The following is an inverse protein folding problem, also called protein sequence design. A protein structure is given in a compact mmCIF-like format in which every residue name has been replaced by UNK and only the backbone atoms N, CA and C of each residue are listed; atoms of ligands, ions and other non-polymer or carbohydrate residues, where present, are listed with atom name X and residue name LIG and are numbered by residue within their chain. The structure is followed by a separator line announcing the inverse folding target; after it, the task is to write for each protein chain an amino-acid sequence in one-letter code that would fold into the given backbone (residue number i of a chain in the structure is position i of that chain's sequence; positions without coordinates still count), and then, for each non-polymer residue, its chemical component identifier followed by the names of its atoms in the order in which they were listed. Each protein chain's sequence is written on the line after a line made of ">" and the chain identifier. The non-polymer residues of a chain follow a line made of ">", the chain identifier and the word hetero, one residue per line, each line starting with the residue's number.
data_IF_983424566862
#
_entry.id   IF_983424566862
#
_cell.length_a   1.000
_cell.length_b   1.000
_cell.length_c   1.000
_cell.angle_alpha   90.00
_cell.angle_beta   90.00
_cell.angle_gamma   90.00
#
_symmetry.space_group_name_H-M   'P 1'
#
loop_
_entity.id
_entity.type
_entity.pdbx_description
1 polymer ?
#
# COMPACT_ATOMS: atom_id res chain seq x y z
N UNK A 1 33.22 13.08 -0.19
CA UNK A 1 31.27 11.58 -0.40
C UNK A 1 30.89 11.32 -2.27
N UNK A 2 31.54 10.12 -2.44
CA UNK A 2 31.04 9.80 -3.85
C UNK A 2 29.27 9.75 -4.10
N UNK A 3 28.72 10.58 -4.52
CA UNK A 3 27.43 10.23 -5.00
C UNK A 3 27.00 9.33 -5.88
N UNK A 4 26.75 7.41 -4.97
CA UNK A 4 26.27 6.39 -6.10
C UNK A 4 25.09 7.25 -6.97
N UNK A 5 25.13 6.71 -8.38
CA UNK A 5 23.90 7.25 -9.25
C UNK A 5 23.11 5.74 -8.85
N UNK A 6 21.88 6.41 -9.20
CA UNK A 6 20.69 4.90 -9.66
C UNK A 6 20.69 4.41 -10.39
N UNK A 7 21.15 2.81 -9.88
CA UNK A 7 21.61 1.99 -10.92
C UNK A 7 22.47 1.11 -10.49
N UNK A 8 23.47 1.13 -9.67
CA UNK A 8 24.31 -0.12 -8.91
C UNK A 8 23.53 -0.60 -8.00
N UNK A 9 24.32 -1.53 -7.75
CA UNK A 9 23.96 -3.17 -7.23
C UNK A 9 22.81 -2.97 -6.03
N UNK A 10 21.79 -3.92 -6.15
CA UNK A 10 21.25 -3.35 -4.72
C UNK A 10 22.22 -2.96 -3.66
N UNK A 11 20.93 -1.92 -2.75
CA UNK A 11 21.68 -1.20 -1.48
C UNK A 11 21.50 -2.17 -0.37
N UNK A 12 21.50 -3.43 -0.47
CA UNK A 12 20.96 -4.46 1.03
C UNK A 12 21.21 -5.77 0.06
N UNK A 13 22.23 -6.82 0.68
CA UNK A 13 22.52 -8.17 0.40
C UNK A 13 20.70 -9.36 0.37
N UNK A 14 20.76 -10.31 0.11
CA UNK A 14 19.56 -10.82 -0.44
C UNK A 14 19.19 -11.65 1.00
N UNK A 15 20.57 -11.62 2.28
CA UNK A 15 20.23 -12.06 2.98
C UNK A 15 19.14 -11.15 4.25
N UNK A 16 19.87 -9.75 3.98
CA UNK A 16 19.14 -8.38 4.95
C UNK A 16 17.89 -8.47 4.39
N UNK A 17 17.76 -8.44 2.66
CA UNK A 17 16.30 -8.72 2.05
C UNK A 17 15.49 -9.28 2.66
N UNK A 18 15.92 -11.03 3.23
CA UNK A 18 15.07 -11.68 3.77
C UNK A 18 14.55 -11.25 5.10
N UNK A 19 15.52 -10.87 5.99
CA UNK A 19 15.85 -10.17 7.37
C UNK A 19 14.37 -8.96 7.61
N UNK A 20 14.42 -8.24 6.62
CA UNK A 20 13.55 -7.07 6.10
C UNK A 20 11.92 -8.05 5.97
N UNK A 21 11.72 -8.74 4.90
CA UNK A 21 10.68 -9.46 4.41
C UNK A 21 10.18 -9.96 5.48
N UNK A 22 10.81 -10.63 7.01
CA UNK A 22 10.45 -11.75 7.76
C UNK A 22 9.67 -10.62 8.93
N UNK A 23 10.57 -9.53 9.33
CA UNK A 23 10.03 -8.75 9.96
C UNK A 23 8.53 -7.82 9.56
N UNK A 24 8.71 -7.70 8.34
CA UNK A 24 7.23 -7.19 7.39
C UNK A 24 6.33 -8.33 8.03
N UNK A 25 6.63 -9.81 7.41
CA UNK A 25 5.56 -10.57 7.36
C UNK A 25 5.40 -10.77 9.31
N UNK A 26 6.39 -10.85 10.13
CA UNK A 26 5.55 -10.58 11.49
C UNK A 26 4.67 -9.54 11.67
N UNK A 27 5.02 -8.07 11.27
CA UNK A 27 4.07 -7.13 11.90
C UNK A 27 3.34 -7.39 10.91
N UNK A 28 2.47 -7.74 9.68
CA UNK A 28 1.38 -8.21 9.09
C UNK A 28 0.59 -9.24 10.01
N UNK A 29 0.86 -9.98 10.43
CA UNK A 29 0.39 -11.06 10.92
C UNK A 29 -0.10 -10.95 12.36
N UNK A 30 0.92 -10.30 13.11
CA UNK A 30 0.56 -10.14 13.88
C UNK A 30 -0.82 -8.96 14.34
N UNK A 31 -0.81 -7.74 13.34
CA UNK A 31 -1.43 -6.65 12.91
C UNK A 31 -3.01 -7.48 12.71
N UNK A 32 -2.78 -8.31 11.57
CA UNK A 32 -4.13 -8.67 11.13
C UNK A 32 -4.87 -9.82 12.36
N UNK A 33 -3.93 -10.57 13.27
CA UNK A 33 -4.43 -11.38 14.37
C UNK A 33 -5.37 -10.02 15.19
N UNK A 34 -4.78 -9.50 15.38
CA UNK A 34 -5.57 -8.37 16.71
C UNK A 34 -6.85 -7.67 15.76
N UNK A 35 -6.62 -7.47 14.65
CA UNK A 35 -7.68 -6.95 14.01
C UNK A 35 -8.57 -7.53 13.87
N UNK A 36 -9.34 -8.88 13.72
CA UNK A 36 -9.61 -10.14 13.91
C UNK A 36 -10.81 -9.65 15.28
N UNK A 37 -10.10 -9.59 16.11
CA UNK A 37 -11.01 -9.38 17.48
C UNK A 37 -11.49 -8.25 17.26
N UNK A 38 -10.45 -7.55 16.87
CA UNK A 38 -11.31 -5.95 17.47
C UNK A 38 -12.21 -5.50 16.72
N UNK A 39 -12.08 -6.16 15.11
CA UNK A 39 -13.40 -5.90 14.45
C UNK A 39 -14.57 -6.73 14.60
N UNK A 40 -13.98 -7.90 14.88
CA UNK A 40 -15.56 -8.88 15.73
C UNK A 40 -16.17 -7.77 16.93
N UNK A 41 -15.25 -7.28 17.94
CA UNK A 41 -15.46 -6.12 18.68
C UNK A 41 -16.47 -5.06 18.28
N UNK A 42 -16.28 -4.43 17.37
CA UNK A 42 -16.71 -3.01 16.68
C UNK A 42 -18.10 -3.64 15.93
N UNK A 43 -18.41 -4.80 15.30
CA UNK A 43 -19.35 -5.22 14.63
C UNK A 43 -20.62 -5.86 15.43
N UNK A 44 -19.64 -6.20 16.42
CA UNK A 44 -20.78 -7.28 17.03
C UNK A 44 -20.81 -7.16 18.37
N UNK A 45 -20.16 -5.83 19.18
CA UNK A 45 -19.85 -5.70 20.73
C UNK A 45 -20.42 -4.31 20.83
N UNK A 46 -21.41 -3.53 21.78
CA UNK A 46 -21.74 -2.76 22.59
C UNK A 46 -20.34 -1.85 23.05
N UNK A 47 -20.26 -0.42 22.11
CA UNK A 47 -18.36 0.18 22.70
C UNK A 47 -18.48 0.47 23.82
N UNK A 48 -17.20 0.52 24.21
CA UNK A 48 -16.47 1.24 25.23
C UNK A 48 -14.84 0.87 25.70
N UNK A 49 -14.59 -0.29 25.46
CA UNK A 49 -13.26 -1.28 26.60
C UNK A 49 -11.84 -1.51 25.98
N UNK A 50 -11.93 -1.97 24.39
CA UNK A 50 -10.97 -2.14 23.98
C UNK A 50 -9.81 -1.05 24.07
N UNK A 51 -10.03 -0.08 23.05
CA UNK A 51 -8.92 0.90 22.61
C UNK A 51 -7.93 1.27 23.59
N UNK A 52 -8.29 1.56 24.68
CA UNK A 52 -6.59 1.53 25.75
C UNK A 52 -6.01 0.41 25.92
N UNK A 53 -6.49 -1.04 25.48
CA UNK A 53 -5.26 -1.97 25.92
C UNK A 53 -4.18 -1.59 24.48
N UNK A 54 -5.05 -1.52 23.04
CA UNK A 54 -4.38 -1.40 22.01
C UNK A 54 -3.18 -0.06 21.71
N UNK A 55 -3.35 1.05 22.10
CA UNK A 55 -2.67 1.95 22.35
C UNK A 55 -1.08 1.63 23.12
N UNK A 56 -1.67 0.73 24.21
CA UNK A 56 -0.39 0.63 25.05
C UNK A 56 0.16 -0.35 24.79
N UNK A 57 -0.17 -1.10 23.65
CA UNK A 57 1.24 -2.42 22.83
C UNK A 57 1.70 -1.72 21.78
N UNK A 58 0.91 -0.84 21.14
CA UNK A 58 1.74 -0.05 20.19
C UNK A 58 3.02 1.17 20.77
N UNK A 59 2.87 1.60 21.67
CA UNK A 59 3.61 2.95 22.42
C UNK A 59 4.85 1.65 22.94
N UNK A 60 4.37 0.61 23.03
CA UNK A 60 5.74 0.08 24.03
C UNK A 60 6.61 -1.37 23.03
N UNK A 61 6.62 -0.97 21.78
CA UNK A 61 7.19 -1.26 20.69
C UNK A 61 7.70 -0.48 20.13
N UNK A 62 7.86 1.11 19.81
CA UNK A 62 8.41 2.41 19.61
C UNK A 62 8.79 2.89 20.48
N UNK A 63 10.20 2.38 21.23
CA UNK A 63 11.25 3.63 21.82
C UNK A 63 11.67 4.15 20.99
N UNK A 64 11.64 5.57 21.84
CA UNK A 64 12.29 6.97 21.37
C UNK A 64 11.69 7.89 19.93
N UNK A 65 11.27 8.06 19.59
CA UNK A 65 11.03 9.19 18.62
C UNK A 65 9.94 9.72 18.42
N UNK A 66 8.97 10.54 18.98
CA UNK A 66 7.63 11.04 19.00
C UNK A 66 7.72 12.32 17.42
N UNK A 67 6.95 12.06 16.88
CA UNK A 67 6.94 12.32 15.33
C UNK A 67 5.26 12.89 15.42
N UNK A 68 4.83 14.15 15.31
CA UNK A 68 3.40 14.20 15.42
C UNK A 68 3.24 14.54 13.98
N UNK A 69 2.35 13.89 13.62
CA UNK A 69 1.80 13.69 11.68
C UNK A 69 1.01 14.94 11.38
N UNK A 70 1.37 15.88 10.26
CA UNK A 70 0.29 16.32 10.00
C UNK A 70 0.45 16.16 8.03
N UNK A 71 -0.44 16.34 7.27
CA UNK A 71 -1.12 15.36 6.27
C UNK A 71 -0.84 16.82 5.59
N UNK A 72 0.19 16.49 4.35
CA UNK A 72 0.37 17.75 3.26
C UNK A 72 0.36 17.32 1.91
N UNK A 73 0.22 17.70 1.07
CA UNK A 73 0.26 17.26 -0.38
C UNK A 73 1.53 17.37 -1.23
N UNK A 74 1.52 16.49 -2.20
CA UNK A 74 3.04 16.97 -3.03
C UNK A 74 3.02 15.88 -3.76
N UNK A 75 2.81 15.87 -5.53
CA UNK A 75 2.99 15.03 -5.89
C UNK A 75 4.62 15.02 -6.68
N UNK A 76 4.86 13.65 -7.62
CA UNK A 76 5.23 12.77 -7.92
C UNK A 76 4.72 12.19 -9.86
N UNK A 77 5.78 12.37 -10.66
CA UNK A 77 4.77 12.05 -11.73
C UNK A 77 5.19 10.48 -12.18
N UNK A 78 4.01 9.81 -11.95
CA UNK A 78 3.81 8.35 -12.88
C UNK A 78 2.66 8.87 -13.77
N UNK A 79 2.86 9.30 -14.73
CA UNK A 79 2.84 10.10 -15.71
C UNK A 79 1.04 9.45 -16.71
N UNK A 80 1.37 7.72 -16.50
CA UNK A 80 1.04 6.80 -17.27
C UNK A 80 -0.82 5.83 -16.33
N UNK A 81 -0.38 6.41 -15.28
CA UNK A 81 -1.60 5.24 -14.52
C UNK A 81 -2.50 6.03 -13.82
N UNK A 82 -2.68 7.11 -14.41
CA UNK A 82 -3.83 8.41 -13.89
C UNK A 82 -4.14 9.34 -15.43
N UNK A 83 -5.36 9.35 -15.57
CA UNK A 83 -5.42 10.51 -16.68
C UNK A 83 -5.96 11.51 -15.34
N UNK A 84 -5.33 12.92 -16.16
CA UNK A 84 -5.75 14.19 -14.85
C UNK A 84 -7.33 14.78 -15.91
N UNK A 85 -7.83 13.97 -14.82
CA UNK A 85 -9.44 14.51 -15.16
C UNK A 85 -10.60 13.92 -13.69
N UNK A 86 -10.62 14.93 -13.61
CA UNK A 86 -11.72 15.02 -12.03
C UNK A 86 -11.05 15.67 -11.08
N UNK A 87 -10.23 17.19 -10.26
CA UNK A 87 -10.28 17.44 -9.37
C UNK A 87 -11.68 18.40 -8.98
N UNK A 88 -12.81 18.01 -9.62
CA UNK A 88 -14.26 17.77 -9.28
C UNK A 88 -15.14 17.49 -10.15
N UNK A 89 -15.40 16.79 -9.01
CA UNK A 89 -16.85 16.22 -9.02
C UNK A 89 -17.45 15.26 -8.26
N UNK A 90 -17.27 15.04 -6.72
CA UNK A 90 -18.26 14.48 -5.74
C UNK A 90 -18.68 15.40 -4.77
N UNK A 91 -19.84 15.78 -5.07
CA UNK A 91 -20.39 16.76 -3.77
C UNK A 91 -20.74 15.59 -2.27
N UNK A 92 -20.52 14.41 -2.35
CA UNK A 92 -20.11 13.69 -1.62
C UNK A 92 -19.54 12.57 -1.57
N UNK A 93 -18.67 12.22 -0.13
CA UNK A 93 -17.84 11.04 -0.16
C UNK A 93 -18.70 9.61 -0.66
N UNK A 94 -18.09 8.86 -1.16
CA UNK A 94 -18.54 7.59 -1.27
C UNK A 94 -19.17 6.73 -0.17
N UNK A 95 -20.03 5.87 -0.19
CA UNK A 95 -19.72 5.19 0.65
C UNK A 95 -18.97 4.17 1.60
N UNK A 96 -18.96 3.93 3.03
CA UNK A 96 -17.91 3.28 2.98
C UNK A 96 -17.74 1.61 2.60
N UNK A 97 -18.96 0.53 2.41
CA UNK A 97 -18.94 -0.37 2.08
C UNK A 97 -18.49 0.00 0.59
N UNK A 98 -19.08 1.24 -0.33
CA UNK A 98 -18.52 1.00 -1.56
C UNK A 98 -17.30 0.91 -1.77
N UNK A 99 -16.01 2.29 -0.78
CA UNK A 99 -14.67 2.06 -0.53
C UNK A 99 -13.97 0.88 -0.46
N UNK A 100 -14.59 0.00 0.76
CA UNK A 100 -14.42 -1.10 1.09
C UNK A 100 -14.21 -2.31 -0.26
N UNK A 101 -15.36 -2.13 -0.92
CA UNK A 101 -15.64 -3.15 -2.00
C UNK A 101 -14.49 -2.64 -3.42
N UNK A 102 -13.98 -2.02 -3.30
CA UNK A 102 -13.14 -1.16 -3.75
C UNK A 102 -11.70 -1.35 -3.54
N UNK A 103 -11.36 -1.31 -2.59
CA UNK A 103 -10.13 -1.59 -1.57
C UNK A 103 -10.00 -3.49 -1.91
N UNK A 104 -11.06 -4.23 -1.94
CA UNK A 104 -10.83 -5.35 -2.09
C UNK A 104 -10.58 -6.02 -3.61
N UNK A 105 -11.15 -4.81 -4.60
CA UNK A 105 -10.53 -4.82 -5.77
C UNK A 105 -9.06 -5.02 -6.16
N UNK A 106 -8.87 -4.04 -5.64
CA UNK A 106 -7.57 -3.45 -6.06
C UNK A 106 -6.38 -4.60 -5.42
N UNK A 107 -6.73 -4.77 -4.14
CA UNK A 107 -6.04 -6.04 -3.21
C UNK A 107 -6.09 -7.11 -4.10
N UNK A 108 -7.16 -7.84 -5.17
CA UNK A 108 -6.79 -8.83 -5.61
C UNK A 108 -6.43 -8.37 -6.89
N UNK A 109 -6.50 -7.70 -7.63
CA UNK A 109 -5.56 -7.28 -8.44
C UNK A 109 -4.08 -6.99 -8.40
N UNK A 110 -3.79 -6.49 -6.98
CA UNK A 110 -1.94 -6.45 -6.43
C UNK A 110 -1.91 -7.93 -6.82
N UNK A 111 -2.42 -8.92 -5.65
CA UNK A 111 -2.32 -10.64 -5.76
C UNK A 111 -2.17 -11.00 -7.08
N UNK A 112 -2.96 -10.78 -8.27
CA UNK A 112 -2.91 -11.07 -9.58
C UNK A 112 -1.65 -10.68 -10.31
N UNK A 113 -1.17 -9.58 -10.62
CA UNK A 113 -0.01 -8.97 -10.52
C UNK A 113 1.11 -9.38 -9.82
N UNK A 114 1.14 -9.66 -8.41
CA UNK A 114 2.66 -10.44 -8.40
C UNK A 114 2.46 -11.87 -8.70
N UNK A 115 1.24 -12.42 -9.15
CA UNK A 115 1.48 -13.69 -9.95
C UNK A 115 1.95 -13.65 -11.69
N UNK A 116 1.76 -12.69 -12.21
CA UNK A 116 2.20 -12.25 -13.38
C UNK A 116 3.76 -12.09 -13.31
N UNK A 117 4.07 -11.08 -12.54
CA UNK A 117 5.56 -11.03 -12.29
C UNK A 117 6.62 -12.16 -11.62
N UNK A 118 5.92 -13.14 -11.13
CA UNK A 118 7.06 -14.17 -10.70
C UNK A 118 7.73 -14.77 -11.74
N UNK A 119 7.35 -14.80 -13.12
CA UNK A 119 8.23 -15.65 -13.52
C UNK A 119 9.55 -14.65 -13.98
N UNK A 120 9.17 -13.30 -13.75
CA UNK A 120 10.53 -12.36 -13.97
C UNK A 120 11.36 -12.01 -13.10
N UNK A 121 10.69 -12.32 -11.68
CA UNK A 121 11.64 -12.10 -10.50
C UNK A 121 12.75 -13.45 -10.13
N UNK A 122 14.25 -13.61 -10.49
CA UNK A 122 15.11 -14.16 -10.59
C UNK A 122 15.51 -14.39 -9.65
N UNK A 123 15.52 -13.22 -8.83
CA UNK A 123 16.49 -13.20 -7.74
C UNK A 123 15.74 -13.63 -6.53
N UNK A 124 16.20 -14.81 -5.74
CA UNK A 124 15.38 -15.36 -4.93
C UNK A 124 14.82 -14.92 -3.51
N UNK A 125 15.96 -14.16 -3.18
CA UNK A 125 15.09 -13.19 -2.26
C UNK A 125 13.83 -12.28 -2.38
N UNK A 126 13.99 -11.96 -3.88
CA UNK A 126 12.99 -10.75 -4.23
C UNK A 126 11.81 -11.89 -4.31
N UNK A 127 12.04 -12.87 -5.37
CA UNK A 127 10.43 -13.82 -5.69
C UNK A 127 10.05 -14.25 -4.18
N UNK A 128 11.08 -14.63 -3.44
CA UNK A 128 9.81 -14.82 -1.61
C UNK A 128 9.82 -13.41 -1.00
N UNK A 129 9.98 -12.23 -1.62
CA UNK A 129 9.49 -11.38 -0.93
C UNK A 129 8.16 -11.00 -1.66
N UNK A 130 7.90 -10.88 -3.07
CA UNK A 130 6.96 -11.05 -3.95
C UNK A 130 5.82 -12.08 -3.74
N UNK A 131 5.92 -13.35 -3.33
CA UNK A 131 5.02 -14.38 -2.79
C UNK A 131 4.42 -13.96 -1.74
N UNK A 132 5.40 -13.34 -0.33
CA UNK A 132 5.13 -13.13 0.78
C UNK A 132 4.28 -11.93 0.75
N UNK A 133 4.17 -10.60 0.09
CA UNK A 133 3.15 -9.95 -0.29
C UNK A 133 2.35 -9.78 -1.08
N UNK A 134 1.98 -11.10 -1.88
CA UNK A 134 0.95 -11.26 -2.73
C UNK A 134 0.22 -11.99 -1.87
N UNK A 135 0.77 -12.57 -0.75
CA UNK A 135 -0.22 -13.48 0.23
C UNK A 135 -0.84 -12.46 0.87
N UNK A 136 0.02 -11.34 1.58
CA UNK A 136 -0.71 -10.11 2.55
C UNK A 136 -1.80 -9.91 1.72
N UNK A 137 -1.48 -8.98 0.67
CA UNK A 137 -2.56 -8.31 -0.51
C UNK A 137 -4.05 -9.62 -0.42
N UNK A 138 -3.93 -11.06 -0.54
CA UNK A 138 -5.18 -11.27 -0.51
C UNK A 138 -5.80 -11.66 1.02
N UNK A 139 -5.00 -11.47 1.69
CA UNK A 139 -5.68 -11.53 3.45
C UNK A 139 -6.23 -10.03 3.46
N UNK A 140 -5.56 -9.11 2.77
CA UNK A 140 -6.37 -7.97 2.84
C UNK A 140 -7.41 -7.75 2.05
N UNK A 141 -7.44 -8.32 0.85
CA UNK A 141 -8.66 -8.25 0.45
C UNK A 141 -9.45 -9.35 0.78
N UNK A 142 -9.81 -10.09 1.84
CA UNK A 142 -10.75 -10.79 2.07
C UNK A 142 -11.19 -9.62 3.77
N UNK A 143 -10.72 -9.21 4.19
CA UNK A 143 -10.50 -8.08 5.26
C UNK A 143 -11.70 -7.13 4.92
N UNK A 144 -11.06 -6.51 3.60
CA UNK A 144 -11.96 -5.39 2.67
C UNK A 144 -13.38 -6.17 2.50
N UNK A 145 -13.28 -7.43 1.77
CA UNK A 145 -14.57 -7.86 1.64
C UNK A 145 -15.42 -7.95 2.87
N UNK A 146 -14.77 -8.07 3.76
CA UNK A 146 -15.84 -8.12 5.12
C UNK A 146 -16.81 -6.72 5.43
N UNK A 147 -16.55 -6.20 5.42
CA UNK A 147 -16.70 -4.50 5.50
C UNK A 147 -17.54 -3.90 4.24
N UNK A 148 -17.88 -5.11 2.92
CA UNK A 148 -18.12 -4.48 1.94
C UNK A 148 -19.68 -4.57 2.17
N UNK A 149 -20.07 -4.92 3.28
CA UNK A 149 -21.69 -5.28 3.12
C UNK A 149 -21.97 -5.91 2.10
N UNK A 150 -21.67 -6.61 1.26
CA UNK A 150 -22.16 -7.96 0.38
C UNK A 150 -21.61 -6.86 -1.16
N UNK A 151 -21.34 -6.22 -1.02
CA UNK A 151 -20.23 -5.42 -2.38
C UNK A 151 -19.27 -5.52 -2.95
N UNK A 152 -18.35 -6.48 -2.54
CA UNK A 152 -17.21 -7.41 -3.03
C UNK A 152 -17.76 -7.96 -3.90
N UNK A 153 -16.60 -7.76 -4.73
CA UNK A 153 -16.68 -8.88 -5.97
C UNK A 153 -16.00 -9.80 -6.12
N UNK A 154 -15.28 -10.23 -5.38
CA UNK A 154 -14.37 -11.62 -4.98
C UNK A 154 -13.33 -11.42 -6.64
N UNK A 155 -13.35 -10.56 -7.37
CA UNK A 155 -12.65 -10.27 -8.41
C UNK A 155 -11.47 -9.13 -8.38
N UNK A 156 -10.36 -9.35 -9.47
CA UNK A 156 -9.78 -8.34 -9.39
C UNK A 156 -9.94 -6.67 -10.30
N UNK A 157 -10.12 -5.53 -9.85
CA UNK A 157 -10.35 -5.24 -10.53
C UNK A 157 -9.32 -4.70 -11.68
N UNK A 158 -10.57 -4.76 -12.53
CA UNK A 158 -10.01 -5.16 -14.29
C UNK A 158 -8.95 -4.00 -14.69
N UNK A 159 -9.65 -2.93 -14.92
CA UNK A 159 -8.95 -1.96 -15.26
C UNK A 159 -6.92 -1.80 -14.57
N UNK A 160 -7.51 -2.04 -13.60
CA UNK A 160 -6.08 -1.86 -12.39
C UNK A 160 -5.34 -3.07 -13.13
N UNK A 161 -5.60 -4.15 -13.33
CA UNK A 161 -5.18 -5.21 -13.64
C UNK A 161 -4.63 -5.20 -15.05
N UNK A 162 -5.56 -4.92 -15.57
CA UNK A 162 -5.30 -4.99 -17.18
C UNK A 162 -3.80 -3.30 -17.69
N UNK A 163 -4.05 -2.62 -16.83
CA UNK A 163 -2.40 -1.75 -16.91
C UNK A 163 -1.27 -2.42 -16.08
N UNK A 164 -1.40 -2.91 -15.14
CA UNK A 164 -0.61 -3.36 -14.68
C UNK A 164 0.12 -4.93 -15.14
N UNK A 165 -0.83 -5.73 -16.10
CA UNK A 165 -0.34 -6.94 -16.90
C UNK A 165 0.27 -6.20 -18.29
N UNK A 166 0.33 -5.28 -18.77
CA UNK A 166 0.27 -4.72 -19.75
C UNK A 166 1.67 -4.18 -19.42
N UNK A 167 2.04 -3.36 -18.47
CA UNK A 167 3.52 -3.10 -17.62
C UNK A 167 4.45 -4.07 -17.29
N UNK A 168 3.69 -5.01 -16.90
CA UNK A 168 4.67 -6.30 -16.58
C UNK A 168 5.32 -6.77 -17.67
N UNK A 169 3.96 -7.61 -18.91
CA UNK A 169 4.36 -7.37 -20.39
C UNK A 169 5.75 -6.77 -20.85
N UNK A 170 5.31 -5.93 -20.81
CA UNK A 170 6.54 -4.61 -21.12
C UNK A 170 8.19 -5.08 -20.56
N UNK A 171 8.20 -5.17 -19.09
CA UNK A 171 8.91 -5.34 -18.62
C UNK A 171 10.31 -6.58 -18.94
N UNK A 172 11.42 -5.49 -19.80
CA UNK A 172 12.14 -6.41 -19.67
C UNK A 172 13.19 -7.14 -18.99
N UNK A 173 13.64 -6.79 -17.84
CA UNK A 173 14.40 -7.60 -16.52
C UNK A 173 13.31 -7.45 -14.93
N UNK A 174 14.16 -8.37 -14.53
CA UNK A 174 13.47 -8.14 -12.88
C UNK A 174 13.81 -6.44 -12.52
N UNK A 175 14.62 -5.94 -12.82
CA UNK A 175 14.57 -4.33 -12.13
C UNK A 175 13.21 -3.62 -12.63
N UNK A 176 12.77 -3.81 -13.72
CA UNK A 176 11.58 -3.51 -14.33
C UNK A 176 10.44 -4.07 -13.66
N UNK A 177 10.46 -5.19 -13.60
CA UNK A 177 9.42 -5.87 -12.91
C UNK A 177 9.17 -5.41 -11.22
N UNK A 178 10.63 -5.24 -10.64
CA UNK A 178 9.91 -4.96 -9.24
C UNK A 178 9.61 -2.93 -9.33
N UNK A 179 10.63 -2.92 -10.48
CA UNK A 179 9.82 -1.14 -10.16
C UNK A 179 8.59 -1.08 -10.25
N UNK A 180 7.99 -2.16 -10.95
CA UNK A 180 6.16 -2.23 -10.99
C UNK A 180 5.74 -2.49 -9.83
N UNK A 181 6.11 -3.27 -9.25
CA UNK A 181 5.62 -3.83 -7.81
C UNK A 181 5.81 -2.49 -6.94
N UNK A 182 7.16 -1.91 -6.82
CA UNK A 182 7.12 -0.89 -5.81
C UNK A 182 6.29 0.39 -5.91
N UNK A 183 5.62 0.49 -7.43
CA UNK A 183 5.10 1.76 -7.79
C UNK A 183 3.56 1.22 -7.26
N UNK A 184 3.22 -0.22 -7.46
CA UNK A 184 2.02 -1.02 -6.93
C UNK A 184 1.63 -0.57 -5.25
N UNK A 185 2.81 -0.85 -4.66
CA UNK A 185 2.66 -0.46 -3.14
C UNK A 185 2.46 0.72 -2.79
N UNK A 186 3.54 1.70 -3.76
CA UNK A 186 3.12 3.44 -3.43
C UNK A 186 1.37 3.55 -3.77
N UNK A 187 0.85 2.87 -4.99
CA UNK A 187 0.15 3.62 -5.21
C UNK A 187 -1.40 3.08 -4.14
N UNK A 188 -0.80 1.56 -3.39
CA UNK A 188 -1.96 1.57 -2.56
C UNK A 188 -1.67 1.98 -1.36
N UNK A 189 -0.58 2.75 -1.04
CA UNK A 189 -0.49 3.24 0.38
C UNK A 189 -1.23 4.69 0.37
N UNK A 190 -1.37 4.89 -0.64
CA UNK A 190 -1.53 6.40 -1.15
C UNK A 190 -3.27 6.35 -1.18
N UNK A 191 -3.58 5.18 -1.37
CA UNK A 191 -4.81 4.87 -2.25
C UNK A 191 -5.93 4.93 -0.45
N UNK A 192 -5.01 4.09 0.64
CA UNK A 192 -5.65 4.20 1.80
C UNK A 192 -5.20 5.30 2.94
N UNK A 193 -4.36 6.25 2.86
CA UNK A 193 -3.87 7.47 3.02
C UNK A 193 -5.31 8.13 2.99
N UNK A 194 -5.40 8.69 1.61
CA UNK A 194 -7.27 8.91 0.82
C UNK A 194 -8.18 8.41 1.56
N UNK A 195 -8.15 7.40 1.77
CA UNK A 195 -9.60 6.21 2.14
C UNK A 195 -9.65 6.72 3.82
N UNK A 196 -8.74 6.87 4.38
CA UNK A 196 -8.69 7.43 5.68
C UNK A 196 -9.27 8.85 6.10
N UNK A 197 -8.91 9.40 5.29
CA UNK A 197 -9.50 10.92 5.07
C UNK A 197 -11.42 11.19 4.62
N UNK A 198 -11.50 9.95 3.96
CA UNK A 198 -12.91 10.23 3.83
C UNK A 198 -13.87 9.11 4.47
N UNK A 199 -13.51 8.05 5.03
CA UNK A 199 -14.27 6.84 5.49
C UNK A 199 -14.74 7.40 6.89
N UNK A 200 -15.83 7.27 7.20
CA UNK A 200 -16.38 7.30 8.61
C UNK A 200 -17.04 5.93 9.83
N UNK A 201 -17.01 5.43 9.13
CA UNK A 201 -17.19 3.90 9.57
C UNK A 201 -15.98 3.70 10.59
N UNK A 202 -16.04 3.36 12.21
CA UNK A 202 -14.59 2.53 12.86
C UNK A 202 -14.15 1.48 12.24
N UNK A 203 -14.87 0.44 11.84
CA UNK A 203 -14.23 -0.99 11.71
C UNK A 203 -13.61 -0.24 10.11
N UNK A 204 -14.05 0.39 9.25
CA UNK A 204 -13.32 0.77 7.72
C UNK A 204 -12.56 1.46 8.29
N UNK A 205 -12.16 2.76 9.30
CA UNK A 205 -11.00 3.56 9.08
C UNK A 205 -9.80 2.52 10.43
N UNK A 206 -10.34 1.48 11.39
CA UNK A 206 -9.34 0.65 11.76
C UNK A 206 -8.67 -0.36 10.76
N UNK A 207 -9.25 -1.43 10.04
CA UNK A 207 -8.69 -1.63 8.54
C UNK A 207 -8.04 -0.92 8.06
N UNK A 208 -8.36 0.19 7.68
CA UNK A 208 -7.62 1.06 6.62
C UNK A 208 -6.28 1.37 7.47
N UNK A 209 -6.60 1.69 8.50
CA UNK A 209 -5.19 2.14 9.39
C UNK A 209 -4.39 0.96 9.80
N UNK A 210 -4.50 0.17 10.19
CA UNK A 210 -4.07 -1.29 9.97
C UNK A 210 -2.62 -1.02 8.89
N UNK A 211 -3.65 -1.70 7.46
CA UNK A 211 -2.96 -1.89 6.36
C UNK A 211 -2.07 -1.04 6.14
N UNK A 212 -2.58 0.40 5.84
CA UNK A 212 -1.87 1.11 5.97
C UNK A 212 -0.14 1.16 5.74
N UNK A 213 0.32 1.16 7.01
CA UNK A 213 1.78 0.99 7.63
C UNK A 213 2.65 -0.28 6.19
N UNK A 214 1.76 -1.27 6.22
CA UNK A 214 1.97 -2.21 5.87
C UNK A 214 2.49 -2.34 4.28
N UNK A 215 1.29 -1.53 3.37
CA UNK A 215 1.65 -1.48 2.49
C UNK A 215 3.04 -0.28 1.99
N UNK A 216 3.51 0.45 2.87
CA UNK A 216 4.22 1.20 3.05
C UNK A 216 5.67 0.14 3.25
N UNK A 217 5.66 -0.17 4.28
CA UNK A 217 6.67 -1.37 4.17
C UNK A 217 7.32 -1.98 2.96
N UNK A 218 6.01 -2.99 2.17
CA UNK A 218 6.25 -3.58 1.05
C UNK A 218 6.93 -2.33 -0.05
N UNK A 219 6.31 -1.15 -0.38
CA UNK A 219 6.90 -0.39 -0.75
C UNK A 219 8.74 0.31 -0.24
N UNK A 220 8.93 0.03 1.13
CA UNK A 220 9.88 0.08 1.60
C UNK A 220 11.11 -0.82 1.29
N UNK A 221 10.77 -1.99 1.05
CA UNK A 221 11.36 -3.17 1.16
C UNK A 221 11.59 -3.33 -0.45
N UNK A 222 10.73 -3.23 -1.13
CA UNK A 222 11.25 -3.05 -3.08
C UNK A 222 12.21 -1.95 -3.27
N UNK A 223 11.93 -0.73 -2.78
CA UNK A 223 12.39 -0.03 -3.25
C UNK A 223 14.27 -0.04 -2.47
N UNK A 224 13.84 -0.58 -1.82
CA UNK A 224 15.81 -1.10 -0.96
C UNK A 224 16.86 -2.32 -1.79
N UNK A 225 15.54 -3.24 -2.19
CA UNK A 225 16.05 -3.99 -3.59
C UNK A 225 16.15 -3.93 -4.72
N UNK A 226 15.46 -2.14 -5.32
CA UNK A 226 15.91 -1.64 -6.63
C UNK A 226 17.14 -0.78 -6.59
N UNK A 227 17.66 -0.85 -4.94
CA UNK A 227 19.02 0.04 -4.62
C UNK A 227 18.34 1.21 -4.91
N UNK A 228 17.11 2.16 -4.62
CA UNK A 228 16.71 3.37 -4.24
C UNK A 228 17.79 4.18 -3.28
N UNK A 229 18.07 5.22 -3.45
CA UNK A 229 18.64 5.64 -2.34
C UNK A 229 17.50 6.33 -0.81
N UNK A 230 17.83 6.70 0.14
CA UNK A 230 16.65 6.82 1.04
C UNK A 230 16.15 8.03 0.62
N UNK A 231 15.45 8.68 0.75
CA UNK A 231 14.91 10.03 0.60
C UNK A 231 15.74 11.34 0.38
N UNK A 232 15.83 11.81 -0.27
CA UNK A 232 16.70 13.50 -0.36
C UNK A 232 15.65 14.00 -0.42
N UNK A 233 15.61 15.48 0.27
CA UNK A 233 14.79 16.17 0.06
C UNK A 233 15.45 17.61 -1.25
N UNK A 234 14.52 17.92 -2.70
CA UNK A 234 14.59 18.80 -3.34
C UNK A 234 15.68 19.88 -2.76
N UNK A 235 16.54 20.60 -2.99
CA UNK A 235 17.24 21.37 -2.50
C UNK A 235 16.86 23.14 -3.11
N UNK A 236 15.97 24.06 -2.18
CA UNK A 236 15.33 24.96 -2.67
C UNK A 236 13.71 24.85 -2.77
N UNK A 237 13.32 23.99 -2.79
CA UNK A 237 12.31 23.75 -2.20
C UNK A 237 11.77 23.99 -1.07
N UNK A 238 9.95 24.65 -1.05
CA UNK A 238 9.48 24.71 0.09
C UNK A 238 8.44 24.08 0.54
N UNK A 239 8.37 22.64 -0.09
CA UNK A 239 7.71 21.68 -0.23
C UNK A 239 8.48 20.65 0.34
N UNK A 240 8.52 20.57 1.58
CA UNK A 240 8.99 18.83 2.47
C UNK A 240 9.38 17.79 1.83
N UNK A 241 8.06 17.67 0.83
CA UNK A 241 8.29 16.30 -0.03
C UNK A 241 8.45 16.33 -1.59
N UNK A 242 9.11 17.50 -2.33
CA UNK A 242 9.80 17.53 -3.28
C UNK A 242 11.21 16.81 -2.74
N UNK A 243 11.65 15.91 -3.74
CA UNK A 243 12.77 15.37 -3.46
C UNK A 243 12.77 13.57 -4.09
N UNK A 244 13.89 13.00 -4.19
CA UNK A 244 14.12 11.64 -4.61
C UNK A 244 14.68 10.47 -3.81
N UNK A 245 14.16 9.33 -4.06
CA UNK A 245 14.46 8.33 -3.05
C UNK A 245 13.34 7.71 -2.74
N UNK A 246 13.55 6.45 -1.94
CA UNK A 246 12.72 5.51 -0.76
C UNK A 246 12.72 6.45 0.10
N UNK A 247 11.27 6.85 0.27
CA UNK A 247 11.31 7.56 1.79
C UNK A 247 10.06 6.60 2.51
N UNK A 248 10.50 6.30 4.17
CA UNK A 248 9.41 6.25 5.37
C UNK A 248 8.72 7.31 5.71
N UNK A 249 8.22 8.52 4.43
CA UNK A 249 7.29 9.56 4.66
C UNK A 249 6.04 8.78 3.81
N UNK A 250 4.60 8.52 4.31
CA UNK A 250 3.37 7.93 3.96
C UNK A 250 3.22 8.63 3.10
N UNK A 251 3.02 8.24 1.68
CA UNK A 251 2.61 8.69 0.65
C UNK A 251 1.38 9.99 0.55
N UNK A 252 1.78 10.73 -0.36
CA UNK A 252 0.32 11.85 -0.31
C UNK A 252 -0.78 11.02 -1.25
N UNK A 253 -2.23 11.52 -0.69
CA UNK A 253 -2.78 11.21 -1.38
C UNK A 253 -3.46 11.19 -2.79
N UNK A 254 -2.08 12.08 -3.58
CA UNK A 254 -2.23 12.67 -4.78
C UNK A 254 -1.95 11.04 -6.02
N UNK A 255 -1.33 10.15 -5.17
CA UNK A 255 -0.88 8.80 -6.29
C UNK A 255 -1.84 8.26 -5.88
N UNK A 256 -3.12 7.89 -5.17
CA UNK A 256 -4.15 7.31 -5.12
C UNK A 256 -4.39 6.42 -6.76
N UNK A 257 -5.36 5.39 -6.40
CA UNK A 257 -5.64 4.46 -7.80
C UNK A 257 -7.62 5.35 -6.99
N UNK A 258 -7.46 6.02 -8.30
CA UNK A 258 -8.69 6.56 -8.29
C UNK A 258 -10.42 5.90 -8.62
N UNK A 259 -10.94 5.33 -7.98
CA UNK A 259 -12.21 4.72 -8.30
C UNK A 259 -13.00 5.06 -9.20
N UNK A 260 -12.93 6.16 -9.68
CA UNK A 260 -13.49 6.78 -10.87
C UNK A 260 -12.74 6.09 -11.95
N UNK A 261 -11.70 6.85 -12.12
CA UNK A 261 -10.83 5.69 -13.34
C UNK A 261 -11.14 4.53 -13.22
N UNK A 262 -10.77 4.08 -11.91
CA UNK A 262 -10.73 1.94 -12.37
C UNK A 262 -12.01 1.84 -11.48
N UNK A 263 -12.95 1.71 -11.80
CA UNK A 263 -14.52 1.32 -11.57
C UNK A 263 -14.53 -0.25 -11.07
N UNK A 264 -15.13 -0.70 -9.68
CA UNK A 264 -15.60 -2.05 -9.63
C UNK A 264 -15.86 -2.81 -10.61
N UNK A 265 -15.87 -4.07 -11.19
CA UNK A 265 -16.89 -4.69 -11.91
C UNK A 265 -18.34 -4.80 -11.24
N UNK A 266 -19.65 -4.43 -12.13
CA UNK A 266 -20.80 -4.22 -11.53
C UNK A 266 -21.07 -3.23 -11.17
N UNK A 267 -20.46 -2.23 -11.05
CA UNK A 267 -21.55 -1.01 -10.30
C UNK A 267 -21.35 0.03 -11.85
N UNK A 268 -22.19 -0.21 -12.63
CA UNK A 268 -22.34 0.67 -13.90
C UNK A 268 -24.00 0.93 -13.76
#
# INVERSE_FOLDING_TARGET
>A
MLRRQAGEDPLISEVELRDLVAEVDEQHHAGMATLDADLAEVIHGEGSRGMTASRRRFLKGVGLGGLTLTIGQAVLPVSSLLSPAYGQTATTNPPNEVTAAFAESLELAAVAAYQQAAAKLTTPAVASAASTFAGHHAQHATAFAALSKGKATGKPNPKLLQVLSGEIHDANDEKATLQIAYDLENGAASTYVFALGILTDKAALQLTASILPVESQHAVVLGQALGLAPFTPATGSTDPYAGSGYVPYFVTQDQKVDPAAYPVAGQG
#
